data_IF_779257608551
#
_entry.id   IF_779257608551
#
_cell.length_a   1.000
_cell.length_b   1.000
_cell.length_c   1.000
_cell.angle_alpha   90.00
_cell.angle_beta   90.00
_cell.angle_gamma   90.00
#
_symmetry.space_group_name_H-M   'P 1'
#
loop_
_entity.id
_entity.type
_entity.pdbx_description
1 polymer ?
#
# COMPACT_ATOMS: atom_id res chain seq x y z
N UNK A 1 -5.20 5.56 15.75
CA UNK A 1 -3.57 6.43 15.07
C UNK A 1 -3.85 5.69 13.45
N UNK A 2 -3.66 6.61 12.50
CA UNK A 2 -3.31 5.93 11.28
C UNK A 2 -1.96 6.33 10.74
N UNK A 3 -1.15 5.92 10.16
CA UNK A 3 0.20 6.09 10.04
C UNK A 3 0.07 5.98 8.45
N UNK A 4 -0.19 7.32 7.37
CA UNK A 4 -0.11 6.74 6.04
C UNK A 4 -1.45 7.83 5.80
N UNK A 5 -1.43 8.32 5.08
CA UNK A 5 -3.01 9.14 4.61
C UNK A 5 -3.20 8.77 2.67
N UNK A 6 -2.91 7.38 2.55
CA UNK A 6 -3.31 6.88 1.39
C UNK A 6 -4.46 6.36 0.89
N UNK A 7 -4.54 5.42 -0.27
CA UNK A 7 -6.01 5.23 -0.10
C UNK A 7 -6.31 4.12 1.41
N UNK A 8 -5.52 3.14 1.18
CA UNK A 8 -6.06 2.41 2.27
C UNK A 8 -5.97 2.65 3.37
N UNK A 9 -5.24 3.83 4.16
CA UNK A 9 -5.43 4.51 5.41
C UNK A 9 -6.35 5.25 6.13
N UNK A 10 -7.09 5.97 4.73
CA UNK A 10 -8.33 6.77 4.92
C UNK A 10 -9.43 5.97 4.91
N UNK A 11 -9.21 5.32 4.17
CA UNK A 11 -10.14 4.30 3.66
C UNK A 11 -11.24 3.48 5.06
N UNK A 12 -10.17 2.72 5.62
CA UNK A 12 -10.11 2.24 6.57
C UNK A 12 -10.23 3.11 8.16
N UNK A 13 -9.83 4.36 8.13
CA UNK A 13 -9.56 5.43 9.39
C UNK A 13 -11.24 6.14 8.61
N UNK A 14 -12.10 6.11 7.95
CA UNK A 14 -13.03 6.70 7.53
C UNK A 14 -13.91 5.60 8.13
N UNK A 15 -14.30 4.32 8.07
CA UNK A 15 -14.77 3.08 8.58
C UNK A 15 -14.79 3.50 9.96
N UNK A 16 -13.92 3.40 10.81
CA UNK A 16 -13.05 3.25 12.69
C UNK A 16 -14.06 4.66 12.90
N UNK A 17 -14.10 5.96 12.27
CA UNK A 17 -14.62 6.96 12.65
C UNK A 17 -16.23 7.12 12.68
N UNK A 18 -16.93 6.41 11.69
CA UNK A 18 -18.48 6.13 11.47
C UNK A 18 -18.61 5.32 12.26
N UNK A 19 -17.69 4.58 13.12
CA UNK A 19 -18.21 3.27 14.09
C UNK A 19 -18.01 3.97 15.41
N UNK A 20 -17.31 5.27 15.41
CA UNK A 20 -17.42 5.74 16.76
C UNK A 20 -15.70 6.09 17.26
N UNK A 21 -14.60 5.37 16.92
CA UNK A 21 -13.60 6.48 17.22
C UNK A 21 -12.96 7.40 17.06
N UNK A 22 -12.10 7.79 17.83
CA UNK A 22 -11.42 9.12 17.65
C UNK A 22 -10.41 8.63 16.53
N UNK A 23 -10.09 9.05 15.40
CA UNK A 23 -9.19 8.76 14.33
C UNK A 23 -8.06 10.03 13.96
N UNK A 24 -6.75 9.96 14.29
CA UNK A 24 -5.85 10.64 14.10
C UNK A 24 -5.19 10.35 12.98
N UNK A 25 -5.02 10.69 11.46
CA UNK A 25 -4.33 10.62 10.42
C UNK A 25 -2.80 11.08 10.55
N UNK A 26 -1.67 10.62 10.42
CA UNK A 26 -0.44 11.20 9.87
C UNK A 26 0.01 11.19 8.90
N UNK A 27 0.80 12.18 8.19
CA UNK A 27 1.27 11.85 6.68
C UNK A 27 2.73 12.73 6.65
N UNK A 28 3.34 11.47 6.28
CA UNK A 28 5.01 12.89 5.74
C UNK A 28 4.64 14.00 4.89
N UNK A 29 3.61 13.57 4.14
CA UNK A 29 4.04 14.74 3.19
C UNK A 29 2.72 15.82 3.58
N UNK A 30 2.94 16.78 2.90
CA UNK A 30 1.68 18.10 2.72
C UNK A 30 0.49 17.76 2.68
N UNK A 31 -0.12 16.91 1.98
CA UNK A 31 -1.10 16.67 1.16
C UNK A 31 -1.94 14.71 1.60
N UNK A 32 -2.87 14.64 0.94
CA UNK A 32 -3.51 13.53 0.90
C UNK A 32 -3.60 12.53 -0.11
N UNK A 33 -3.88 11.50 -0.27
CA UNK A 33 -3.95 10.51 -1.66
C UNK A 33 -2.72 11.15 -2.55
N UNK A 34 -1.03 10.88 -2.57
CA UNK A 34 -0.37 11.25 -3.33
C UNK A 34 -0.51 10.43 -4.46
N UNK A 35 -0.40 11.33 -6.02
CA UNK A 35 -0.88 10.79 -6.82
C UNK A 35 -2.48 10.96 -7.58
N UNK A 36 -3.10 11.37 -6.66
CA UNK A 36 -4.76 11.67 -7.02
C UNK A 36 -4.83 13.40 -7.20
N UNK A 37 -5.74 13.99 -8.35
CA UNK A 37 -5.80 15.35 -8.68
C UNK A 37 -5.98 16.03 -7.34
N UNK A 38 -5.13 17.53 -7.41
CA UNK A 38 -5.36 18.54 -6.43
C UNK A 38 -7.05 18.68 -5.75
N UNK A 39 -7.57 19.09 -6.92
CA UNK A 39 -9.31 19.10 -6.66
C UNK A 39 -9.99 18.23 -5.85
N UNK A 40 -9.63 16.95 -6.15
CA UNK A 40 -10.06 15.80 -5.52
C UNK A 40 -9.40 15.79 -4.05
N UNK A 41 -8.31 16.14 -4.16
CA UNK A 41 -7.70 15.64 -2.69
C UNK A 41 -7.83 16.89 -1.81
N UNK A 42 -8.03 18.63 -1.90
CA UNK A 42 -9.09 19.15 -1.69
C UNK A 42 -9.41 19.30 -0.77
N UNK A 43 -11.00 18.67 -1.91
CA UNK A 43 -12.30 18.33 -1.45
C UNK A 43 -12.58 17.06 -0.52
N UNK A 44 -11.86 15.75 -0.67
CA UNK A 44 -11.43 15.09 0.49
C UNK A 44 -10.68 15.43 1.72
N UNK A 45 -10.11 16.27 1.91
CA UNK A 45 -10.04 17.07 2.48
C UNK A 45 -10.79 17.55 3.92
N UNK A 46 -11.76 18.25 2.88
CA UNK A 46 -12.84 18.74 3.91
C UNK A 46 -13.51 17.88 4.40
N UNK A 47 -14.12 16.79 3.19
CA UNK A 47 -14.95 16.17 3.77
C UNK A 47 -14.67 14.67 5.10
N UNK A 48 -13.10 14.71 5.29
CA UNK A 48 -12.50 13.99 6.26
C UNK A 48 -12.81 14.38 7.34
N UNK A 49 -12.37 16.12 7.63
CA UNK A 49 -12.76 16.99 8.79
C UNK A 49 -14.14 17.09 9.10
N UNK A 50 -14.72 17.23 8.35
CA UNK A 50 -16.23 17.39 8.36
C UNK A 50 -16.62 16.39 9.34
N UNK A 51 -16.54 14.95 8.85
CA UNK A 51 -16.49 13.50 9.09
C UNK A 51 -15.92 13.61 11.15
N UNK A 52 -14.81 14.34 11.25
CA UNK A 52 -14.44 14.82 12.33
C UNK A 52 -13.38 13.75 12.60
N UNK A 53 -12.15 13.35 11.59
CA UNK A 53 -10.77 12.85 11.59
C UNK A 53 -9.89 14.12 11.69
N UNK A 54 -9.13 14.14 12.64
CA UNK A 54 -8.00 14.66 12.85
C UNK A 54 -7.04 14.40 11.62
N UNK A 55 -6.34 15.14 10.95
CA UNK A 55 -5.48 15.19 10.03
C UNK A 55 -4.17 15.60 9.84
N UNK A 56 -3.03 15.03 10.52
CA UNK A 56 -1.51 16.04 10.23
C UNK A 56 -0.20 15.38 9.24
N UNK A 57 -0.77 16.26 8.59
CA UNK A 57 0.34 16.19 7.35
C UNK A 57 1.74 17.00 7.79
N UNK A 58 2.15 16.87 7.16
CA UNK A 58 3.69 17.27 7.07
C UNK A 58 4.31 16.94 8.63
N UNK A 59 4.34 15.73 8.56
CA UNK A 59 3.89 15.22 10.20
C UNK A 59 4.76 13.24 10.08
N UNK A 60 6.19 13.53 10.45
CA UNK A 60 6.28 11.88 10.47
C UNK A 60 6.44 11.56 11.80
N UNK A 61 5.98 10.06 11.96
CA UNK A 61 6.38 9.23 12.96
C UNK A 61 7.76 9.07 13.21
N UNK A 62 8.55 9.23 14.25
CA UNK A 62 10.12 8.53 14.84
C UNK A 62 10.10 7.69 15.66
N UNK A 63 9.04 7.14 16.05
CA UNK A 63 9.17 6.21 17.24
C UNK A 63 7.78 5.51 17.64
N UNK A 64 7.25 4.79 17.91
CA UNK A 64 6.44 3.87 18.68
C UNK A 64 6.96 3.01 20.19
N UNK A 65 6.17 3.54 20.86
CA UNK A 65 6.47 2.40 22.57
C UNK A 65 5.13 1.72 22.64
N UNK A 66 4.99 0.65 22.98
CA UNK A 66 3.92 -0.05 23.58
C UNK A 66 3.80 -0.71 24.96
N UNK A 67 3.21 -0.03 25.60
CA UNK A 67 3.14 -0.24 27.34
C UNK A 67 1.94 -0.60 27.31
N UNK A 68 1.50 -2.35 27.67
CA UNK A 68 -0.13 -2.88 28.28
C UNK A 68 -0.62 -3.07 26.88
N UNK A 69 -1.88 -1.67 26.85
CA UNK A 69 -3.16 -2.28 25.72
C UNK A 69 -2.96 -0.92 25.03
N UNK A 70 -1.54 0.21 25.45
CA UNK A 70 -1.64 1.72 24.40
C UNK A 70 -0.20 1.50 23.93
N UNK A 71 -0.34 2.33 23.04
CA UNK A 71 0.35 3.04 22.50
C UNK A 71 0.74 4.38 22.25
N UNK A 72 2.47 4.89 22.29
CA UNK A 72 2.73 5.81 22.88
C UNK A 72 3.43 5.81 21.24
N UNK A 73 3.28 7.26 20.36
CA UNK A 73 3.55 7.30 19.19
C UNK A 73 4.40 8.22 19.65
N UNK A 74 5.71 8.60 19.20
CA UNK A 74 6.78 10.20 18.73
C UNK A 74 6.30 10.79 17.50
N UNK A 75 6.30 12.04 17.11
CA UNK A 75 6.29 12.34 15.95
C UNK A 75 6.70 13.99 15.87
N UNK A 76 7.18 14.14 15.00
CA UNK A 76 7.97 15.28 14.62
C UNK A 76 7.84 15.83 13.18
N UNK A 77 7.76 16.94 12.98
CA UNK A 77 7.39 18.02 11.76
C UNK A 77 8.17 17.34 10.42
N UNK A 78 7.92 17.13 9.64
CA UNK A 78 8.48 17.05 8.67
C UNK A 78 9.65 17.85 7.81
N UNK A 79 9.31 18.81 8.14
CA UNK A 79 10.66 19.60 7.71
C UNK A 79 11.84 19.77 9.44
N UNK A 80 12.17 18.89 10.54
CA UNK A 80 12.32 19.44 11.50
C UNK A 80 11.74 19.93 12.48
N UNK A 81 11.93 19.89 13.65
CA UNK A 81 11.47 20.72 14.92
C UNK A 81 11.44 19.73 16.27
N UNK A 82 10.58 20.24 17.39
CA UNK A 82 10.98 19.78 18.40
C UNK A 82 9.45 18.61 18.33
N UNK A 83 9.99 17.38 18.88
CA UNK A 83 9.02 16.14 19.17
C UNK A 83 7.82 16.37 20.10
N UNK A 84 7.23 15.55 19.56
CA UNK A 84 5.89 15.44 20.67
C UNK A 84 5.31 14.15 20.72
N UNK A 85 4.42 13.68 21.43
CA UNK A 85 3.90 12.44 21.63
C UNK A 85 2.43 12.49 21.83
N UNK A 86 1.80 10.98 21.21
CA UNK A 86 0.45 10.77 21.07
C UNK A 86 -0.01 9.57 21.57
N UNK A 87 -0.70 9.45 22.09
CA UNK A 87 -1.37 8.37 22.66
C UNK A 87 -1.87 7.54 22.11
N UNK A 88 -2.26 6.62 21.74
CA UNK A 88 -3.47 5.77 20.69
C UNK A 88 -3.62 4.23 21.33
N UNK A 89 -4.84 3.66 20.84
CA UNK A 89 -4.92 2.25 21.47
C UNK A 89 -5.10 1.31 20.55
N UNK A 90 -4.91 1.87 18.85
CA UNK A 90 -4.45 1.33 18.78
C UNK A 90 -3.46 1.97 17.39
N UNK A 91 -2.96 1.50 16.33
CA UNK A 91 -2.01 2.09 15.72
C UNK A 91 -2.26 1.60 13.96
N UNK A 92 -2.22 1.97 13.21
CA UNK A 92 -2.54 1.19 11.81
C UNK A 92 -1.40 1.89 10.98
N UNK A 93 -0.57 0.85 10.43
CA UNK A 93 0.55 1.20 9.43
C UNK A 93 0.25 0.99 8.08
N UNK A 94 -0.24 2.40 7.20
CA UNK A 94 -0.57 2.36 5.93
C UNK A 94 0.17 2.73 5.36
N UNK A 95 1.71 2.87 5.26
CA UNK A 95 2.27 3.70 4.32
C UNK A 95 2.98 3.55 2.89
N UNK A 96 2.29 2.00 2.47
CA UNK A 96 2.48 1.40 1.23
C UNK A 96 2.65 -0.19 1.31
N UNK A 97 2.64 -0.38 0.24
CA UNK A 97 2.50 -1.82 -0.30
C UNK A 97 4.49 -2.49 -1.09
N UNK A 98 5.06 -3.37 -0.43
CA UNK A 98 5.55 -3.66 -1.55
C UNK A 98 5.59 -5.09 -2.02
N UNK A 99 6.07 -5.35 -2.71
CA UNK A 99 5.92 -7.06 -3.63
C UNK A 99 6.73 -8.08 -2.81
N UNK A 100 5.94 -8.97 -2.09
CA UNK A 100 6.23 -10.54 -1.53
C UNK A 100 6.81 -11.19 -2.66
N UNK A 101 8.40 -11.14 -2.50
CA UNK A 101 8.98 -11.93 -3.71
C UNK A 101 9.87 -12.51 -2.63
N UNK A 102 10.33 -12.47 -1.82
CA UNK A 102 10.96 -12.59 -0.44
C UNK A 102 10.52 -14.63 -0.13
N UNK A 103 11.57 -15.05 -0.30
CA UNK A 103 11.17 -16.57 -0.39
C UNK A 103 10.67 -17.42 -1.45
N UNK A 104 10.38 -16.70 -1.95
CA UNK A 104 9.84 -17.60 -3.66
C UNK A 104 10.86 -18.44 -4.19
N UNK A 105 11.94 -18.82 -3.92
CA UNK A 105 13.28 -18.86 -4.81
C UNK A 105 13.42 -19.00 -6.26
N UNK A 106 13.43 -17.55 -6.53
CA UNK A 106 13.21 -17.20 -7.94
C UNK A 106 14.99 -17.65 -8.41
N UNK A 107 15.86 -17.43 -7.80
CA UNK A 107 17.17 -17.65 -7.90
C UNK A 107 17.45 -18.97 -8.57
N UNK A 108 16.64 -19.85 -8.04
CA UNK A 108 16.96 -21.26 -8.42
C UNK A 108 16.42 -21.82 -9.72
N UNK A 109 15.27 -20.78 -10.18
CA UNK A 109 14.81 -20.63 -11.80
C UNK A 109 15.67 -19.63 -12.26
N UNK A 110 16.84 -18.92 -11.45
CA UNK A 110 17.43 -17.49 -12.44
C UNK A 110 16.55 -16.78 -12.90
N UNK A 111 15.56 -16.06 -12.04
CA UNK A 111 14.77 -15.00 -11.80
C UNK A 111 15.52 -14.21 -10.85
N UNK A 112 15.34 -12.89 -11.17
CA UNK A 112 15.70 -11.59 -10.14
C UNK A 112 15.02 -10.89 -9.81
N UNK A 113 14.70 -10.03 -8.95
CA UNK A 113 13.48 -8.73 -9.10
C UNK A 113 14.62 -7.59 -9.37
N UNK A 114 13.59 -6.42 -9.55
CA UNK A 114 14.52 -5.45 -9.84
C UNK A 114 14.48 -4.49 -8.57
N UNK A 115 15.13 -3.50 -8.62
CA UNK A 115 15.39 -2.36 -7.22
C UNK A 115 14.37 -2.41 -6.81
N UNK A 116 12.81 -2.32 -6.96
CA UNK A 116 11.82 -2.17 -6.16
C UNK A 116 10.88 -3.34 -5.65
N UNK A 117 12.02 -4.80 -6.27
CA UNK A 117 11.48 -5.97 -5.21
C UNK A 117 10.85 -6.60 -6.03
N UNK A 118 10.45 -6.17 -7.70
CA UNK A 118 9.31 -6.82 -8.59
C UNK A 118 9.91 -7.50 -9.61
N UNK A 119 9.32 -8.49 -9.93
CA UNK A 119 9.63 -9.88 -11.10
C UNK A 119 9.71 -8.96 -12.24
N UNK A 120 10.19 -8.40 -13.36
CA UNK A 120 10.32 -7.74 -14.90
C UNK A 120 9.17 -8.93 -15.41
N UNK A 121 8.73 -8.46 -16.56
CA UNK A 121 7.82 -9.20 -17.26
C UNK A 121 7.59 -8.43 -18.67
N UNK A 122 7.24 -9.01 -19.78
CA UNK A 122 7.04 -8.54 -20.94
C UNK A 122 5.39 -7.55 -20.86
N UNK A 123 4.37 -7.27 -22.57
CA UNK A 123 3.51 -7.28 -22.28
C UNK A 123 2.52 -8.20 -22.33
N UNK A 124 2.79 -9.48 -22.33
CA UNK A 124 2.22 -10.90 -22.22
C UNK A 124 2.22 -11.52 -20.77
N UNK A 125 3.16 -10.51 -19.70
CA UNK A 125 3.44 -11.38 -18.26
C UNK A 125 4.50 -12.12 -18.36
N UNK A 126 5.15 -12.82 -19.75
CA UNK A 126 6.29 -13.29 -19.40
C UNK A 126 7.09 -12.81 -18.60
N UNK A 127 7.99 -13.88 -17.96
CA UNK A 127 9.40 -13.53 -17.62
C UNK A 127 10.70 -13.79 -18.42
N UNK A 128 11.50 -13.49 -17.62
CA UNK A 128 12.70 -14.18 -18.87
C UNK A 128 13.40 -15.33 -18.65
N UNK A 129 12.35 -16.29 -17.98
CA UNK A 129 12.53 -17.40 -18.09
C UNK A 129 11.41 -18.32 -18.94
N UNK A 130 11.46 -18.84 -20.18
CA UNK A 130 10.54 -19.78 -20.65
C UNK A 130 10.09 -20.82 -19.52
N UNK A 131 8.30 -20.49 -20.34
CA UNK A 131 7.14 -21.01 -19.51
C UNK A 131 7.00 -20.86 -18.16
N UNK A 132 7.79 -19.41 -17.21
CA UNK A 132 7.10 -18.75 -16.53
C UNK A 132 7.00 -17.41 -16.30
N UNK A 133 5.28 -17.47 -16.06
CA UNK A 133 4.56 -15.87 -16.36
C UNK A 133 5.03 -15.17 -14.86
N UNK A 134 4.29 -13.83 -14.26
CA UNK A 134 4.19 -13.39 -13.16
C UNK A 134 3.50 -12.24 -13.52
N UNK A 135 1.99 -11.91 -12.71
CA UNK A 135 1.00 -11.12 -12.78
C UNK A 135 0.51 -10.53 -10.93
N UNK A 136 -0.09 -9.74 -11.29
CA UNK A 136 -0.63 -9.28 -9.61
C UNK A 136 0.68 -8.28 -8.72
N UNK A 137 0.50 -8.24 -8.18
CA UNK A 137 1.40 -7.50 -6.74
C UNK A 137 2.94 -7.90 -6.84
N UNK A 138 3.43 -8.78 -7.36
CA UNK A 138 5.11 -8.93 -7.77
C UNK A 138 5.76 -8.26 -8.83
N UNK A 139 4.54 -8.07 -9.97
CA UNK A 139 4.96 -7.55 -11.04
C UNK A 139 4.49 -5.64 -10.91
N UNK A 140 5.07 -5.25 -12.25
CA UNK A 140 5.08 -3.40 -12.10
C UNK A 140 3.58 -3.61 -12.59
N UNK A 141 3.28 -2.16 -11.73
CA UNK A 141 1.60 -1.41 -11.93
C UNK A 141 1.12 -1.58 -10.25
N UNK A 142 -0.17 -0.79 -10.44
CA UNK A 142 -0.68 -0.47 -9.43
C UNK A 142 -0.74 -1.97 -8.77
N UNK A 143 -1.18 -1.80 -7.17
CA UNK A 143 -1.15 -3.35 -6.47
C UNK A 143 -2.74 -3.39 -6.07
N UNK A 144 -3.44 -3.87 -6.81
CA UNK A 144 -5.10 -3.60 -6.79
C UNK A 144 -5.20 -5.30 -7.57
N UNK A 145 -6.35 -5.66 -6.47
CA UNK A 145 -6.59 -7.40 -6.74
C UNK A 145 -7.67 -7.51 -7.74
N UNK A 146 -8.31 -6.47 -8.68
CA UNK A 146 -8.98 -6.93 -9.78
C UNK A 146 -7.98 -6.51 -10.58
N UNK A 147 -6.49 -5.70 -10.87
CA UNK A 147 -5.73 -5.86 -12.14
C UNK A 147 -5.19 -7.02 -11.72
N UNK A 148 -4.88 -7.77 -10.74
CA UNK A 148 -4.19 -9.53 -10.77
C UNK A 148 -5.21 -10.20 -11.43
N UNK A 149 -6.76 -10.30 -11.37
CA UNK A 149 -7.55 -10.89 -11.92
C UNK A 149 -7.45 -10.82 -13.37
N UNK A 150 -7.95 -9.49 -13.91
CA UNK A 150 -7.83 -9.53 -15.16
C UNK A 150 -6.17 -9.56 -16.07
N UNK A 151 -5.03 -9.65 -15.03
CA UNK A 151 -3.86 -9.90 -15.68
C UNK A 151 -3.75 -11.32 -15.59
N UNK A 152 -4.31 -12.06 -14.54
CA UNK A 152 -4.76 -13.54 -15.12
C UNK A 152 -5.51 -13.90 -16.41
N UNK A 153 -6.74 -13.25 -16.26
CA UNK A 153 -7.00 -13.86 -17.51
C UNK A 153 -6.41 -13.41 -19.30
N UNK A 154 -5.93 -12.11 -18.98
CA UNK A 154 -5.38 -11.68 -20.18
C UNK A 154 -3.95 -12.52 -20.07
N UNK A 155 -2.87 -13.36 -19.44
CA UNK A 155 -2.27 -14.06 -19.37
C UNK A 155 -2.56 -15.62 -20.20
N UNK A 156 -4.23 -16.15 -19.30
CA UNK A 156 -4.70 -17.54 -19.97
C UNK A 156 -4.89 -17.14 -21.63
N UNK A 157 -5.69 -15.98 -21.67
CA UNK A 157 -5.75 -16.20 -22.97
C UNK A 157 -4.60 -15.78 -24.27
N UNK A 158 -3.07 -15.55 -23.18
CA UNK A 158 -2.11 -15.57 -23.98
C UNK A 158 -1.62 -16.92 -24.40
N UNK A 159 -2.04 -18.06 -23.56
CA UNK A 159 -1.65 -19.21 -23.85
C UNK A 159 -0.69 -20.01 -22.51
N UNK A 160 -1.32 -18.70 -21.76
CA UNK A 160 0.03 -19.42 -20.00
C UNK A 160 -0.86 -20.53 -19.26
N UNK A 161 -2.23 -20.54 -19.20
CA UNK A 161 -3.08 -21.23 -18.27
C UNK A 161 -4.24 -21.81 -19.33
N UNK A 162 -4.40 -22.76 -18.69
CA UNK A 162 -5.54 -23.22 -19.57
C UNK A 162 -7.20 -22.55 -17.95
N UNK A 163 -8.13 -22.11 -18.44
CA UNK A 163 -9.35 -21.65 -17.75
C UNK A 163 -9.54 -22.29 -16.16
N UNK A 164 -9.29 -23.61 -15.87
CA UNK A 164 -8.97 -24.74 -14.78
C UNK A 164 -7.58 -24.37 -13.96
N UNK A 165 -6.80 -23.35 -14.48
CA UNK A 165 -5.70 -23.12 -13.55
C UNK A 165 -4.13 -24.19 -13.92
N UNK A 166 -4.15 -24.62 -14.41
CA UNK A 166 -3.15 -25.51 -15.08
C UNK A 166 -2.87 -24.85 -16.27
N UNK A 167 -0.84 -24.50 -16.08
CA UNK A 167 -0.49 -23.95 -16.94
C UNK A 167 -0.53 -24.78 -18.13
N UNK A 168 -0.77 -24.66 -19.51
CA UNK A 168 -0.63 -25.35 -20.71
C UNK A 168 1.08 -24.82 -21.41
N UNK A 169 1.31 -25.62 -21.68
CA UNK A 169 2.61 -25.62 -22.83
C UNK A 169 1.75 -25.09 -24.36
N UNK A 170 2.58 -23.94 -24.52
CA UNK A 170 1.95 -23.35 -26.21
C UNK A 170 2.47 -24.39 -27.15
#
# INVERSE_FOLDING_TARGET
VVIGAGVIGLELGSVWRRLGSEVTVIEYLDKLFPGIDDDVRKEAAKIFKKQGMELRLSTKVTGCTVKGKKATLTLEPAAGGEAETLDADCVLVSIGRRPNTEGLGLDAIGLETNQRGQIEIDHEFRTKVDGVWAIGDVVPGPMLAHKAEDEGIACGDAGACDGAGTCVEP
#
